data_IF_864313248056
#
_entry.id   IF_864313248056
#
_cell.length_a   1.000
_cell.length_b   1.000
_cell.length_c   1.000
_cell.angle_alpha   90.00
_cell.angle_beta   90.00
_cell.angle_gamma   90.00
#
_symmetry.space_group_name_H-M   'P 1'
#
loop_
_entity.id
_entity.type
_entity.pdbx_description
1 polymer ?
#
# COMPACT_ATOMS: atom_id res chain seq x y z
N UNK A 1 19.69 -12.00 -81.79
CA UNK A 1 20.00 -11.21 -80.51
C UNK A 1 19.51 -10.98 -79.48
N UNK A 2 20.52 -12.39 -78.98
CA UNK A 2 20.18 -12.40 -77.24
C UNK A 2 20.32 -11.10 -76.76
N UNK A 3 19.21 -10.57 -76.11
CA UNK A 3 19.70 -9.10 -75.09
C UNK A 3 20.30 -9.66 -74.21
N UNK A 4 21.90 -8.93 -73.74
CA UNK A 4 22.77 -8.66 -73.08
C UNK A 4 22.03 -9.02 -71.46
N UNK A 5 21.49 -10.06 -70.93
CA UNK A 5 21.16 -9.88 -69.67
C UNK A 5 22.47 -8.95 -68.44
N UNK A 6 23.70 -9.39 -69.17
CA UNK A 6 24.27 -9.05 -68.13
C UNK A 6 24.84 -7.51 -68.30
N UNK A 7 24.00 -6.92 -69.08
CA UNK A 7 23.78 -5.16 -68.73
C UNK A 7 22.32 -5.01 -68.04
N UNK A 8 21.74 -5.21 -67.80
CA UNK A 8 19.87 -5.05 -67.15
C UNK A 8 20.05 -5.84 -65.66
N UNK A 9 21.17 -6.72 -65.55
CA UNK A 9 21.10 -7.32 -64.35
C UNK A 9 21.72 -6.42 -62.98
N UNK A 10 22.96 -5.53 -63.42
CA UNK A 10 23.33 -4.76 -62.48
C UNK A 10 22.39 -3.47 -62.36
N UNK A 11 21.39 -3.21 -63.09
CA UNK A 11 20.02 -1.91 -63.06
C UNK A 11 19.10 -2.39 -62.19
N UNK A 12 18.72 -4.01 -62.07
CA UNK A 12 17.98 -4.42 -61.49
C UNK A 12 18.31 -5.05 -60.22
N UNK A 13 19.65 -5.77 -59.84
CA UNK A 13 20.14 -5.34 -58.35
C UNK A 13 20.42 -3.83 -57.85
N UNK A 14 20.85 -2.98 -58.83
CA UNK A 14 20.62 -1.36 -58.13
C UNK A 14 19.30 -0.86 -57.57
N UNK A 15 18.12 -1.38 -58.20
CA UNK A 15 16.78 -0.78 -57.71
C UNK A 15 16.67 -1.87 -56.44
N UNK A 16 16.88 -3.16 -56.23
CA UNK A 16 16.32 -3.87 -55.33
C UNK A 16 17.19 -3.91 -54.57
N UNK A 17 18.64 -3.32 -54.63
CA UNK A 17 19.36 -2.64 -53.15
C UNK A 17 18.79 -1.12 -52.14
N UNK A 18 18.30 -0.49 -53.15
CA UNK A 18 17.71 0.50 -53.01
C UNK A 18 15.95 0.51 -51.72
N UNK A 19 15.97 -0.44 -52.54
CA UNK A 19 14.72 -0.92 -51.73
C UNK A 19 14.50 -1.76 -50.73
N UNK A 20 15.83 -2.10 -50.24
CA UNK A 20 16.06 -3.20 -49.40
C UNK A 20 16.27 -2.22 -48.21
N UNK A 21 17.33 -0.60 -48.83
CA UNK A 21 17.83 -0.09 -47.68
C UNK A 21 16.56 0.67 -47.18
N UNK A 22 15.66 1.37 -48.20
CA UNK A 22 14.32 1.81 -47.88
C UNK A 22 13.36 0.64 -46.59
N UNK A 23 13.91 -0.60 -46.77
CA UNK A 23 12.80 -1.02 -46.22
C UNK A 23 13.27 -1.52 -44.63
N UNK A 24 14.80 -1.83 -44.50
CA UNK A 24 15.85 -1.30 -43.15
C UNK A 24 15.25 0.17 -42.77
N UNK A 25 15.36 0.70 -43.28
CA UNK A 25 15.47 2.39 -42.40
C UNK A 25 13.67 2.75 -41.78
N UNK A 26 12.42 1.97 -42.80
CA UNK A 26 11.69 2.16 -42.07
C UNK A 26 11.62 1.20 -40.88
N UNK A 27 11.90 -0.08 -41.11
CA UNK A 27 12.02 -1.20 -40.12
C UNK A 27 12.83 -0.62 -38.85
N UNK A 28 13.60 0.03 -38.93
CA UNK A 28 14.85 0.49 -37.62
C UNK A 28 13.83 1.95 -36.83
N UNK A 29 13.08 2.37 -37.93
CA UNK A 29 12.21 3.57 -37.61
C UNK A 29 11.20 3.31 -37.15
N UNK A 30 10.59 2.23 -37.55
CA UNK A 30 9.52 1.53 -36.90
C UNK A 30 9.67 0.29 -35.53
N UNK A 31 10.84 0.15 -35.53
CA UNK A 31 10.81 -0.81 -34.21
C UNK A 31 11.30 -0.17 -32.72
N UNK A 32 11.75 1.07 -33.30
CA UNK A 32 11.51 2.25 -32.18
C UNK A 32 9.91 2.66 -31.60
N UNK A 33 9.37 2.85 -32.46
CA UNK A 33 8.23 3.07 -32.12
C UNK A 33 7.37 2.10 -31.20
N UNK A 34 7.42 0.78 -31.95
CA UNK A 34 7.05 -0.33 -31.33
C UNK A 34 7.38 -0.53 -29.73
N UNK A 35 9.11 -0.39 -29.67
CA UNK A 35 9.59 -0.54 -28.04
C UNK A 35 9.13 0.72 -27.32
N UNK A 36 8.92 1.77 -27.73
CA UNK A 36 8.45 2.71 -27.08
C UNK A 36 7.22 2.68 -26.36
N UNK A 37 6.00 1.85 -27.66
CA UNK A 37 4.94 1.26 -27.41
C UNK A 37 4.62 0.29 -26.18
N UNK A 38 5.56 -0.54 -26.16
CA UNK A 38 5.86 -1.84 -25.34
C UNK A 38 6.06 -0.82 -23.95
N UNK A 39 7.03 -0.34 -23.91
CA UNK A 39 7.69 0.38 -22.44
C UNK A 39 6.63 1.10 -22.13
N UNK A 40 5.57 1.91 -23.10
CA UNK A 40 4.59 2.84 -22.46
C UNK A 40 3.31 1.77 -21.75
N UNK A 41 3.10 1.37 -22.31
CA UNK A 41 2.53 -0.28 -22.13
C UNK A 41 2.71 -0.88 -20.35
N UNK A 42 3.88 -0.95 -20.80
CA UNK A 42 4.54 -1.59 -19.63
C UNK A 42 4.32 -0.55 -18.24
N UNK A 43 4.82 0.61 -18.48
CA UNK A 43 4.66 2.13 -17.31
C UNK A 43 3.24 2.19 -16.67
N UNK A 44 1.87 2.11 -17.76
CA UNK A 44 0.95 2.25 -17.77
C UNK A 44 0.43 0.60 -16.48
N UNK A 45 0.75 -0.10 -16.91
CA UNK A 45 0.60 -1.55 -15.71
C UNK A 45 1.27 -0.77 -14.44
N UNK A 46 2.08 -0.60 -14.20
CA UNK A 46 3.16 -0.19 -12.91
C UNK A 46 1.65 1.02 -12.21
N UNK A 47 2.03 1.76 -13.36
CA UNK A 47 1.28 3.26 -12.79
C UNK A 47 -0.36 2.25 -11.84
N UNK A 48 -0.76 1.69 -12.68
CA UNK A 48 -2.65 0.79 -12.16
C UNK A 48 -2.19 0.02 -10.71
N UNK A 49 -1.11 -0.19 -11.07
CA UNK A 49 -0.82 -1.42 -9.53
C UNK A 49 -0.20 -0.39 -8.61
N UNK A 50 0.71 0.60 -8.30
CA UNK A 50 0.69 1.52 -7.71
C UNK A 50 -0.35 2.23 -7.31
N UNK A 51 -1.52 2.73 -8.12
CA UNK A 51 -2.61 3.35 -8.08
C UNK A 51 -3.68 2.52 -6.85
N UNK A 52 -3.83 1.50 -6.99
CA UNK A 52 -4.31 0.17 -6.17
C UNK A 52 -3.76 0.01 -4.82
N UNK A 53 -2.03 0.02 -5.01
CA UNK A 53 -1.88 0.01 -3.69
C UNK A 53 -1.81 1.54 -3.04
N UNK A 54 -1.81 2.69 -3.34
CA UNK A 54 -2.05 3.78 -2.76
C UNK A 54 -3.15 3.80 -2.07
N UNK A 55 -4.15 3.60 -2.95
CA UNK A 55 -5.88 3.13 -2.44
C UNK A 55 -6.24 2.17 -1.63
N UNK A 56 -5.08 1.55 -1.67
CA UNK A 56 -5.36 0.14 0.05
C UNK A 56 -4.96 1.64 1.22
N UNK A 57 -3.55 1.38 0.63
CA UNK A 57 -2.42 2.41 2.24
C UNK A 57 -3.25 3.37 2.88
N UNK A 58 -4.16 4.57 1.89
CA UNK A 58 -5.06 5.54 1.89
C UNK A 58 -6.70 4.99 2.69
N UNK A 59 -7.13 3.93 2.28
CA UNK A 59 -8.32 3.32 2.95
C UNK A 59 -7.56 2.92 4.19
N UNK A 60 -6.60 2.42 4.31
CA UNK A 60 -6.17 1.77 5.35
C UNK A 60 -5.43 3.20 6.54
N UNK A 61 -5.07 3.87 6.16
CA UNK A 61 -4.47 5.12 6.66
C UNK A 61 -6.24 6.00 7.10
N UNK A 62 -7.01 6.18 6.70
CA UNK A 62 -8.57 6.87 7.15
C UNK A 62 -8.89 5.93 7.86
N UNK A 63 -8.77 4.28 8.11
CA UNK A 63 -9.10 3.53 9.66
C UNK A 63 -8.34 3.58 10.70
N UNK A 64 -7.27 4.12 10.60
CA UNK A 64 -6.30 4.66 11.93
C UNK A 64 -6.93 5.22 12.77
N UNK A 65 -7.16 5.26 13.88
CA UNK A 65 -7.35 5.88 14.96
C UNK A 65 -6.34 6.89 15.14
N UNK A 66 -7.02 8.38 14.97
CA UNK A 66 -5.91 9.45 14.70
C UNK A 66 -5.71 9.78 16.11
N UNK A 67 -4.69 10.53 15.88
CA UNK A 67 -3.87 10.89 17.47
C UNK A 67 -4.69 12.23 18.35
N UNK A 68 -5.55 12.19 18.25
CA UNK A 68 -6.52 12.61 18.78
C UNK A 68 -7.46 11.34 19.83
N UNK A 69 -7.64 10.54 19.36
CA UNK A 69 -9.06 9.25 19.71
C UNK A 69 -7.15 8.45 20.44
N UNK A 70 -5.81 8.39 20.33
CA UNK A 70 -5.22 7.68 21.07
C UNK A 70 -5.09 8.45 22.36
N UNK A 71 -5.00 10.18 22.47
CA UNK A 71 -4.89 10.98 23.07
C UNK A 71 -6.02 10.72 24.07
N UNK A 72 -7.29 10.68 23.76
CA UNK A 72 -8.63 10.76 24.48
C UNK A 72 -8.67 9.28 25.02
N UNK A 73 -8.66 7.95 24.70
CA UNK A 73 -8.17 6.73 25.06
C UNK A 73 -7.29 7.14 26.21
N UNK A 74 -6.16 7.50 26.40
CA UNK A 74 -5.25 7.41 27.81
C UNK A 74 -5.81 8.07 28.53
N UNK A 75 -6.41 9.44 27.85
CA UNK A 75 -7.14 10.48 29.34
C UNK A 75 -8.36 9.10 29.77
N UNK A 76 -9.01 8.15 29.25
CA UNK A 76 -10.24 7.34 29.73
C UNK A 76 -9.37 6.61 30.30
N UNK A 77 -8.23 6.22 30.07
CA UNK A 77 -7.73 4.78 30.93
C UNK A 77 -7.18 5.49 32.11
N UNK A 78 -6.65 6.41 32.49
CA UNK A 78 -6.44 7.12 33.50
C UNK A 78 -7.25 7.59 34.75
N UNK A 79 -7.96 7.75 34.00
CA UNK A 79 -9.68 7.93 34.86
C UNK A 79 -9.96 6.75 34.91
N UNK A 80 -10.40 5.89 34.64
CA UNK A 80 -10.60 4.20 34.82
C UNK A 80 -9.34 3.98 36.23
N UNK A 81 -8.18 4.19 36.17
CA UNK A 81 -7.40 3.89 36.95
C UNK A 81 -7.96 4.86 38.54
N UNK A 82 -8.00 5.75 38.10
CA UNK A 82 -8.33 6.35 39.36
C UNK A 82 -9.69 5.84 39.90
N UNK A 83 -10.42 5.78 39.54
CA UNK A 83 -12.11 5.25 39.54
C UNK A 83 -11.75 3.66 40.25
N UNK A 84 -10.97 3.11 40.19
CA UNK A 84 -10.41 1.52 40.20
C UNK A 84 -9.92 1.89 41.76
N UNK A 85 -9.26 2.70 42.17
CA UNK A 85 -8.25 3.31 43.38
C UNK A 85 -9.33 3.58 44.22
N UNK A 86 -10.34 4.35 43.92
CA UNK A 86 -11.09 4.67 44.96
C UNK A 86 -12.29 3.41 45.27
N UNK A 87 -12.57 2.96 44.64
CA UNK A 87 -13.17 1.61 44.79
C UNK A 87 -12.43 0.11 45.42
N UNK A 88 -11.67 0.40 45.61
CA UNK A 88 -10.03 -0.54 46.07
C UNK A 88 -9.90 0.24 47.70
N UNK A 89 -10.59 1.26 48.20
CA UNK A 89 -10.26 2.46 49.09
C UNK A 89 -11.42 2.00 49.79
N UNK A 90 -12.56 2.05 48.89
CA UNK A 90 -14.03 2.02 49.54
C UNK A 90 -14.09 0.50 50.26
N UNK A 91 -13.86 -0.73 49.67
CA UNK A 91 -14.22 -2.09 49.57
C UNK A 91 -12.94 -1.89 51.03
N UNK A 92 -11.89 -1.36 51.35
CA UNK A 92 -11.14 -1.62 52.53
C UNK A 92 -11.99 -1.33 53.72
N UNK A 93 -12.18 0.04 53.42
CA UNK A 93 -12.97 0.79 54.17
C UNK A 93 -14.22 0.28 54.86
N UNK A 94 -15.10 -0.87 53.75
CA UNK A 94 -15.82 -1.59 53.97
C UNK A 94 -15.64 -2.64 54.83
N UNK A 95 -14.27 -3.21 54.49
CA UNK A 95 -14.08 -4.63 55.01
C UNK A 95 -13.53 -4.53 56.73
N UNK A 96 -13.13 -2.94 56.77
CA UNK A 96 -12.62 -2.62 58.17
C UNK A 96 -13.35 -2.49 58.75
N UNK A 97 -14.98 -2.13 58.64
CA UNK A 97 -15.80 -1.80 59.10
C UNK A 97 -16.76 -3.16 59.36
N UNK A 98 -17.10 -3.81 58.75
CA UNK A 98 -17.31 -5.40 58.77
C UNK A 98 -16.79 -6.20 60.06
N UNK A 99 -15.42 -5.98 59.62
CA UNK A 99 -14.44 -6.83 60.73
C UNK A 99 -14.77 -5.79 62.26
N UNK A 100 -14.68 -4.51 62.38
CA UNK A 100 -15.36 -4.31 63.67
C UNK A 100 -16.70 -4.58 63.77
N UNK A 101 -17.91 -4.90 63.39
CA UNK A 101 -18.92 -5.36 63.66
C UNK A 101 -18.45 -6.45 64.17
N UNK A 102 -18.15 -7.73 63.63
CA UNK A 102 -17.93 -9.31 64.20
C UNK A 102 -17.23 -9.14 65.15
N UNK A 103 -16.24 -7.95 65.71
CA UNK A 103 -15.32 -7.88 66.62
C UNK A 103 -16.44 -7.50 67.85
N UNK A 104 -17.15 -6.31 67.54
CA UNK A 104 -18.37 -5.73 68.60
C UNK A 104 -19.19 -7.09 68.78
N UNK A 105 -19.55 -7.51 67.96
CA UNK A 105 -20.65 -8.89 68.22
C UNK A 105 -19.72 -10.36 69.15
N UNK A 106 -18.64 -10.86 68.38
CA UNK A 106 -17.69 -11.56 69.50
C UNK A 106 -17.87 -11.38 71.11
N UNK A 107 -17.44 -9.72 71.09
CA UNK A 107 -17.13 -9.57 72.62
C UNK A 107 -18.49 -9.35 73.48
N UNK A 108 -19.69 -9.41 72.73
CA UNK A 108 -21.24 -8.92 73.30
C UNK A 108 -21.51 -10.74 73.63
N UNK A 109 -21.06 -11.65 72.87
CA UNK A 109 -21.76 -12.95 72.81
C UNK A 109 -20.91 -13.75 74.14
N UNK A 110 -20.13 -13.30 75.06
CA UNK A 110 -19.46 -13.96 76.37
C UNK A 110 -19.99 -13.09 77.04
#
# INVERSE_FOLDING_TARGET
>A
MIVDFTAVLPWVSGLISIITLLTLLKNILSSGEKKLGEDLSEAKKTLIAHDRRIQFVEGEIKHLPNKDTVNKLQVDMTELKGDIALIAKSSEATERATRRVEEFLLRHDK
#
